data_IF_405344749225
#
_entry.id   IF_405344749225
#
_cell.length_a   1.000
_cell.length_b   1.000
_cell.length_c   1.000
_cell.angle_alpha   90.00
_cell.angle_beta   90.00
_cell.angle_gamma   90.00
#
_symmetry.space_group_name_H-M   'P 1'
#
loop_
_entity.id
_entity.type
_entity.pdbx_description
1 polymer ?
#
# COMPACT_ATOMS: atom_id res chain seq x y z
N UNK A 1 -0.87 -9.28 -12.97
CA UNK A 1 -1.79 -8.15 -11.80
C UNK A 1 -2.12 -8.63 -11.23
N UNK A 2 -2.22 -8.52 -9.89
CA UNK A 2 -3.24 -8.58 -8.75
C UNK A 2 -4.25 -7.45 -8.94
N UNK A 3 -5.63 -8.04 -8.58
CA UNK A 3 -6.52 -7.12 -8.03
C UNK A 3 -6.47 -6.56 -6.91
N UNK A 4 -6.76 -4.95 -6.52
CA UNK A 4 -6.51 -4.75 -5.33
C UNK A 4 -7.34 -4.87 -4.08
N UNK A 5 -8.30 -5.85 -4.61
CA UNK A 5 -9.68 -6.33 -3.48
C UNK A 5 -8.97 -8.13 -3.18
N UNK A 6 -7.71 -8.30 -4.28
CA UNK A 6 -7.49 -9.84 -3.82
C UNK A 6 -6.03 -9.43 -2.94
N UNK A 7 -6.65 -9.26 -1.70
CA UNK A 7 -5.54 -9.15 -0.20
C UNK A 7 -4.76 -10.56 0.16
N UNK A 8 -5.81 -11.55 -0.21
CA UNK A 8 -5.14 -13.15 0.14
C UNK A 8 -4.24 -13.08 -0.92
N UNK A 9 -4.36 -12.71 -2.34
CA UNK A 9 -3.54 -13.14 -3.37
C UNK A 9 -1.98 -12.48 -3.04
N UNK A 10 -2.23 -10.98 -2.78
CA UNK A 10 -0.94 -10.37 -2.17
C UNK A 10 -0.46 -10.95 -1.37
N UNK A 11 -1.00 -11.51 0.33
CA UNK A 11 -0.50 -12.23 0.89
C UNK A 11 0.68 -13.76 0.73
N UNK A 12 -0.58 -14.19 -0.31
CA UNK A 12 0.22 -15.43 -1.12
C UNK A 12 1.84 -15.31 -1.63
N UNK A 13 1.56 -14.18 -2.66
CA UNK A 13 2.83 -13.44 -3.44
C UNK A 13 3.61 -13.23 -2.74
N UNK A 14 3.31 -12.26 -1.34
CA UNK A 14 4.68 -11.74 -0.26
C UNK A 14 5.56 -13.10 0.23
N UNK A 15 4.62 -14.19 0.74
CA UNK A 15 4.91 -15.46 0.93
C UNK A 15 5.75 -16.59 0.41
N UNK A 16 5.16 -16.29 -0.95
CA UNK A 16 6.20 -17.11 -1.82
C UNK A 16 7.21 -15.97 -2.79
N UNK A 17 7.89 -15.03 -1.79
CA UNK A 17 9.27 -14.16 -1.73
C UNK A 17 8.93 -13.35 -3.11
N UNK A 18 7.68 -12.59 -3.83
CA UNK A 18 7.19 -12.29 -4.70
C UNK A 18 7.39 -10.71 -4.13
N UNK A 19 7.54 -9.72 -5.27
CA UNK A 19 7.65 -8.16 -5.28
C UNK A 19 6.14 -7.69 -5.57
N UNK A 20 5.36 -7.01 -4.52
CA UNK A 20 4.01 -6.62 -4.84
C UNK A 20 4.59 -5.07 -4.37
N UNK A 21 4.25 -4.24 -5.68
CA UNK A 21 3.70 -3.01 -5.86
C UNK A 21 2.26 -2.56 -5.20
N UNK A 22 1.72 -1.85 -4.72
CA UNK A 22 0.90 -1.15 -4.11
C UNK A 22 1.13 0.21 -3.87
N UNK A 23 -0.03 0.70 -4.44
CA UNK A 23 -0.18 2.82 -4.46
C UNK A 23 -1.32 2.54 -3.12
N UNK A 24 -0.65 3.28 -2.17
CA UNK A 24 -1.49 3.50 -0.76
C UNK A 24 -2.32 4.73 -0.90
N UNK A 25 -1.93 5.51 -1.84
CA UNK A 25 -2.77 6.98 -2.28
C UNK A 25 -4.07 6.69 -2.88
N UNK A 26 -4.76 5.69 -3.24
CA UNK A 26 -6.12 5.48 -3.44
C UNK A 26 -7.28 5.62 -2.37
N UNK A 27 -8.27 6.64 -2.74
CA UNK A 27 -9.24 6.20 -2.06
C UNK A 27 -10.11 5.56 -2.53
N UNK A 28 -10.38 4.41 -1.66
CA UNK A 28 -11.51 3.55 -1.54
C UNK A 28 -12.66 3.33 -0.71
N UNK A 29 -12.83 4.79 -0.51
CA UNK A 29 -14.18 5.35 0.53
C UNK A 29 -13.76 5.34 2.03
N UNK A 30 -14.96 5.69 2.68
CA UNK A 30 -14.90 5.77 3.99
C UNK A 30 -14.97 4.19 5.08
N UNK A 31 -15.63 3.47 4.28
CA UNK A 31 -15.82 2.11 5.12
C UNK A 31 -13.84 1.67 4.94
N UNK A 32 -13.17 2.13 3.68
CA UNK A 32 -11.49 1.33 3.68
C UNK A 32 -10.88 1.88 4.08
N UNK A 33 -10.93 3.50 4.75
CA UNK A 33 -9.89 4.66 5.24
C UNK A 33 -9.69 4.75 6.25
N UNK A 34 -8.94 5.15 7.01
CA UNK A 34 -8.08 5.69 8.32
C UNK A 34 -7.81 7.10 8.04
N UNK A 35 -8.06 7.89 8.96
CA UNK A 35 -8.18 9.39 8.62
C UNK A 35 -6.65 9.76 9.51
N UNK A 36 -5.69 10.08 8.78
CA UNK A 36 -4.34 10.56 9.96
C UNK A 36 -3.92 12.05 8.78
N UNK A 37 -2.99 12.66 9.74
CA UNK A 37 -2.88 13.73 9.61
C UNK A 37 -1.97 13.96 8.33
N UNK A 38 -2.22 14.64 7.06
CA UNK A 38 -1.01 14.28 5.69
C UNK A 38 -1.13 16.47 5.25
N UNK A 39 0.37 16.47 4.98
CA UNK A 39 0.18 17.64 5.03
C UNK A 39 -0.62 18.73 5.72
N UNK A 40 -1.24 19.68 5.18
CA UNK A 40 -2.53 20.79 6.06
C UNK A 40 -3.64 20.07 6.05
N UNK A 41 -4.25 19.01 6.15
CA UNK A 41 -5.37 18.43 6.40
C UNK A 41 -5.27 17.27 8.04
N UNK A 42 -5.94 17.91 8.69
CA UNK A 42 -5.65 16.92 9.80
C UNK A 42 -5.91 15.46 9.95
N UNK A 43 -7.18 15.15 8.98
CA UNK A 43 -7.90 14.43 8.89
C UNK A 43 -8.26 13.92 7.38
N UNK A 44 -7.04 13.34 6.84
CA UNK A 44 -6.92 13.12 5.25
C UNK A 44 -6.79 11.62 5.56
N UNK A 45 -7.95 10.89 4.28
CA UNK A 45 -8.17 9.54 3.76
C UNK A 45 -7.00 9.08 3.63
N UNK A 46 -6.54 7.93 4.27
CA UNK A 46 -5.49 6.82 3.83
C UNK A 46 -5.73 5.75 3.76
N UNK A 47 -5.25 4.78 2.94
CA UNK A 47 -5.84 3.47 3.20
C UNK A 47 -4.31 2.68 3.99
N UNK A 48 -5.33 1.54 4.62
CA UNK A 48 -4.82 0.35 5.40
C UNK A 48 -3.96 -0.54 4.80
N UNK A 49 -4.55 -0.46 3.26
CA UNK A 49 -3.84 -1.92 2.45
C UNK A 49 -2.21 -2.05 2.75
N UNK A 50 -1.29 -1.22 2.91
CA UNK A 50 0.04 -1.91 2.70
C UNK A 50 0.28 -2.43 4.18
N UNK A 51 -0.52 -1.97 5.19
CA UNK A 51 -0.24 -2.57 6.87
C UNK A 51 -1.56 -3.88 6.33
N UNK A 52 -2.25 -4.32 6.17
CA UNK A 52 -3.09 -5.10 6.27
C UNK A 52 -2.24 -6.47 4.98
N UNK A 53 -1.64 -6.03 4.00
CA UNK A 53 -0.48 -7.25 3.08
C UNK A 53 0.09 -7.60 4.09
N UNK A 54 0.81 -6.51 4.89
CA UNK A 54 2.14 -7.08 5.58
C UNK A 54 2.12 -7.57 6.73
N UNK A 55 0.59 -7.01 7.63
CA UNK A 55 0.68 -7.98 8.97
C UNK A 55 0.47 -9.31 9.21
N UNK A 56 -0.37 -9.33 7.56
CA UNK A 56 -0.31 -11.09 7.63
C UNK A 56 0.23 -12.23 7.06
N UNK A 57 1.51 -10.86 6.64
CA UNK A 57 2.52 -12.65 6.51
C UNK A 57 3.68 -12.74 7.68
N UNK A 58 3.47 -11.64 8.75
CA UNK A 58 4.11 -12.39 9.83
C UNK A 58 5.65 -13.33 9.70
N UNK A 59 6.70 -12.67 9.79
CA UNK A 59 7.74 -13.18 9.46
C UNK A 59 8.58 -12.47 8.73
N UNK A 60 10.21 -11.89 9.23
CA UNK A 60 11.17 -11.21 8.75
C UNK A 60 11.17 -10.98 7.31
N UNK A 61 10.75 -12.21 6.51
CA UNK A 61 11.54 -11.78 5.37
C UNK A 61 10.77 -10.96 4.28
N UNK A 62 9.88 -10.06 5.20
CA UNK A 62 9.03 -8.83 3.97
C UNK A 62 9.34 -7.88 4.49
N UNK A 63 9.89 -6.68 3.93
CA UNK A 63 10.47 -5.73 3.79
C UNK A 63 9.22 -4.36 3.46
N UNK A 64 8.85 -3.07 3.33
CA UNK A 64 7.91 -2.66 3.12
C UNK A 64 9.07 -1.17 3.16
N UNK A 65 9.21 -1.10 1.31
CA UNK A 65 9.39 0.06 0.87
C UNK A 65 8.91 1.52 0.18
N UNK A 66 9.39 2.55 0.63
CA UNK A 66 8.60 3.41 -0.24
C UNK A 66 9.61 3.82 -1.37
N UNK A 67 8.68 3.99 -3.06
CA UNK A 67 8.84 4.28 -3.94
C UNK A 67 8.25 5.46 -4.87
N UNK A 68 9.03 6.15 -4.89
CA UNK A 68 7.90 7.71 -5.43
C UNK A 68 8.76 7.31 -7.30
N UNK A 69 8.19 7.65 -7.96
CA UNK A 69 8.53 7.84 -9.73
C UNK A 69 8.14 9.39 -9.98
N UNK A 70 9.24 9.65 -10.58
CA UNK A 70 9.35 11.36 -11.17
C UNK A 70 9.61 11.24 -12.40
N UNK A 71 8.90 12.06 -13.51
CA UNK A 71 9.17 12.20 -14.79
C UNK A 71 9.92 13.18 -14.86
N UNK A 72 11.59 13.26 -15.07
CA UNK A 72 11.97 14.67 -15.16
C UNK A 72 11.70 15.05 -16.72
N UNK A 73 11.07 16.39 -16.60
CA UNK A 73 10.72 17.26 -17.84
C UNK A 73 12.18 18.02 -18.18
N UNK A 74 12.68 17.54 -19.24
CA UNK A 74 13.54 18.02 -20.05
C UNK A 74 13.86 19.41 -19.81
N UNK A 75 15.04 20.18 -20.03
CA UNK A 75 15.61 21.70 -20.12
C UNK A 75 15.04 22.36 -21.06
#
# INVERSE_FOLDING_TARGET
MLDRKNLKGMVRALKEGEILWYAPDHDYGPASSVFAPLFAVEQAATTTGTWDAGENVRGDDCAVCSAAQAQRHGV
#
